data_IF_532930237962
#
_entry.id   IF_532930237962
#
_cell.length_a   1.000
_cell.length_b   1.000
_cell.length_c   1.000
_cell.angle_alpha   90.00
_cell.angle_beta   90.00
_cell.angle_gamma   90.00
#
_symmetry.space_group_name_H-M   'P 1'
#
loop_
_entity.id
_entity.type
_entity.pdbx_description
1 polymer ?
#
# COMPACT_ATOMS: atom_id res chain seq x y z
N UNK A 1 4.21 10.61 7.46
CA UNK A 1 3.57 11.15 6.20
C UNK A 1 3.39 9.50 5.14
N UNK A 2 1.97 9.67 4.46
CA UNK A 2 1.99 8.24 4.05
C UNK A 2 1.60 8.76 2.43
N UNK A 3 2.06 8.55 1.94
CA UNK A 3 1.91 8.51 0.35
C UNK A 3 1.05 8.01 -0.74
N UNK A 4 0.48 7.46 -0.36
CA UNK A 4 -0.37 6.59 -1.08
C UNK A 4 -0.40 5.59 -1.82
N UNK A 5 -1.20 4.59 -2.27
CA UNK A 5 -1.35 3.79 -2.81
C UNK A 5 -0.52 3.64 -4.61
N UNK A 6 0.36 3.09 -5.25
CA UNK A 6 0.75 3.25 -6.75
C UNK A 6 -0.36 2.17 -7.05
N UNK A 7 -0.48 2.96 -8.47
CA UNK A 7 -1.50 1.59 -9.40
C UNK A 7 -0.89 1.18 -10.06
N UNK A 8 0.92 0.90 -10.47
CA UNK A 8 1.72 0.33 -11.53
C UNK A 8 2.62 -0.59 -10.37
N UNK A 9 2.16 -1.42 -10.41
CA UNK A 9 3.32 -2.65 -9.90
C UNK A 9 4.82 -2.41 -9.98
N UNK A 10 5.27 -2.01 -8.46
CA UNK A 10 6.90 -1.23 -7.86
C UNK A 10 7.04 -0.44 -7.94
N UNK A 11 6.03 1.14 -8.73
CA UNK A 11 6.67 2.38 -8.69
C UNK A 11 6.58 2.99 -7.70
N UNK A 12 5.71 1.93 -6.61
CA UNK A 12 6.02 2.90 -5.38
C UNK A 12 7.80 2.37 -4.86
N UNK A 13 8.31 1.34 -4.74
CA UNK A 13 9.42 1.20 -4.53
C UNK A 13 10.85 2.88 -4.87
N UNK A 14 10.83 3.55 -6.07
CA UNK A 14 11.76 3.78 -6.32
C UNK A 14 11.24 5.52 -5.83
N UNK A 15 9.86 5.61 -5.71
CA UNK A 15 9.18 6.81 -4.68
C UNK A 15 9.65 6.71 -3.38
N UNK A 16 9.54 5.71 -2.83
CA UNK A 16 9.78 5.86 -1.26
C UNK A 16 11.75 5.86 -1.11
N UNK A 17 12.50 5.82 -2.32
CA UNK A 17 13.59 5.70 -2.30
C UNK A 17 13.94 7.37 -2.36
N UNK A 18 12.96 8.45 -3.40
CA UNK A 18 13.45 9.54 -3.71
C UNK A 18 12.78 10.21 -2.86
N UNK A 19 11.90 9.84 -1.92
CA UNK A 19 11.29 10.24 -0.81
C UNK A 19 12.48 10.89 0.57
N UNK A 20 12.99 9.75 0.51
CA UNK A 20 14.14 9.95 1.78
C UNK A 20 15.22 10.28 1.11
N UNK A 21 15.83 10.31 -0.18
CA UNK A 21 16.47 11.23 -0.71
C UNK A 21 16.30 12.89 -0.32
N UNK A 22 15.05 12.83 -0.53
CA UNK A 22 14.49 14.41 -0.46
C UNK A 22 14.81 15.13 1.43
N UNK A 23 14.14 13.81 2.19
CA UNK A 23 14.50 14.23 3.46
C UNK A 23 16.22 14.16 3.61
N UNK A 24 17.03 13.41 3.61
CA UNK A 24 18.42 13.41 3.79
C UNK A 24 18.85 15.09 2.92
N UNK A 25 18.76 15.09 1.61
CA UNK A 25 19.25 16.40 1.32
C UNK A 25 18.59 17.61 2.10
N UNK A 26 17.57 17.76 2.92
CA UNK A 26 17.40 18.67 3.95
C UNK A 26 16.96 18.19 4.97
N UNK A 27 18.44 17.21 5.45
CA UNK A 27 18.47 17.17 6.66
C UNK A 27 17.53 16.49 7.87
N UNK A 28 16.29 16.38 7.37
CA UNK A 28 15.62 16.20 8.04
C UNK A 28 15.65 14.04 8.64
N UNK A 29 15.50 14.08 9.67
CA UNK A 29 16.34 12.90 10.45
C UNK A 29 15.13 11.69 10.62
N UNK A 30 14.05 11.44 8.74
CA UNK A 30 12.78 10.91 8.45
C UNK A 30 13.79 9.63 7.66
N UNK A 31 12.69 8.60 8.03
CA UNK A 31 12.72 7.45 7.13
C UNK A 31 11.57 7.21 6.49
N UNK A 32 11.87 6.10 5.18
CA UNK A 32 10.59 5.43 4.63
C UNK A 32 10.55 4.50 4.21
N UNK A 33 9.61 3.70 4.71
CA UNK A 33 8.89 2.39 4.65
C UNK A 33 8.62 2.18 2.47
N UNK A 34 9.64 1.50 1.93
CA UNK A 34 8.99 1.12 0.39
C UNK A 34 8.25 -0.05 0.30
N UNK A 35 6.76 -0.58 0.92
CA UNK A 35 6.06 -1.60 0.82
C UNK A 35 5.85 -2.06 -0.42
N UNK A 36 6.28 -3.36 -0.83
CA UNK A 36 5.72 -4.37 -2.25
C UNK A 36 5.70 -5.41 -1.88
N UNK A 37 4.83 -6.20 -2.71
CA UNK A 37 4.72 -7.82 -3.00
C UNK A 37 5.63 -8.33 -3.52
N UNK A 38 5.26 -9.66 -3.07
CA UNK A 38 6.33 -10.71 -3.88
C UNK A 38 5.95 -10.63 -5.18
N UNK A 39 4.98 -10.45 -5.85
CA UNK A 39 4.90 -10.54 -7.78
C UNK A 39 6.03 -8.97 -7.63
N UNK A 40 5.86 -7.52 -7.23
CA UNK A 40 6.44 -7.01 -7.35
C UNK A 40 8.33 -7.01 -7.08
N UNK A 41 8.43 -7.94 -6.35
CA UNK A 41 10.08 -8.14 -6.13
C UNK A 41 11.22 -8.62 -7.52
N UNK A 42 10.31 -8.48 -8.31
CA UNK A 42 10.80 -9.31 -9.72
C UNK A 42 10.85 -7.98 -10.63
N UNK A 43 10.34 -6.76 -10.35
CA UNK A 43 10.46 -5.58 -10.96
C UNK A 43 11.52 -5.15 -11.00
N UNK A 44 12.47 -4.72 -12.20
CA UNK A 44 13.56 -4.34 -12.53
C UNK A 44 14.27 -3.09 -11.82
N UNK A 45 12.93 -2.06 -11.35
CA UNK A 45 13.27 -0.41 -10.57
C UNK A 45 13.30 -0.78 -9.34
N UNK A 46 12.96 -1.97 -8.75
CA UNK A 46 13.72 -2.44 -7.60
C UNK A 46 15.16 -2.61 -7.33
N UNK A 47 15.82 -3.17 -7.98
CA UNK A 47 17.25 -3.42 -8.06
C UNK A 47 17.73 -2.15 -8.53
N UNK A 48 17.50 -1.33 -9.32
CA UNK A 48 17.98 0.08 -9.52
C UNK A 48 17.25 0.73 -8.26
N UNK A 49 16.24 0.78 -7.65
CA UNK A 49 16.27 1.58 -6.46
C UNK A 49 17.03 0.82 -5.18
N UNK A 50 17.74 -0.43 -5.23
CA UNK A 50 18.12 -0.76 -4.01
C UNK A 50 19.97 -0.36 -4.32
N UNK A 51 20.41 -0.69 -5.95
CA UNK A 51 21.80 -0.08 -6.11
C UNK A 51 21.77 1.52 -5.82
N UNK A 52 20.73 2.54 -5.84
CA UNK A 52 20.69 3.59 -5.50
C UNK A 52 20.91 3.97 -3.62
N UNK A 53 19.64 2.89 -3.40
CA UNK A 53 19.81 3.95 -1.71
C UNK A 53 21.28 3.08 -0.98
N UNK A 54 21.74 1.79 -1.56
CA UNK A 54 23.04 1.68 -1.34
C UNK A 54 23.72 2.98 -1.37
N UNK A 55 24.15 3.01 -2.35
CA UNK A 55 25.38 3.77 -3.23
C UNK A 55 25.10 5.30 -2.21
N UNK A 56 23.84 5.76 -2.07
CA UNK A 56 23.71 6.70 -1.21
C UNK A 56 23.37 6.88 0.06
N UNK A 57 23.34 5.93 0.58
CA UNK A 57 23.21 5.60 2.00
C UNK A 57 21.97 5.92 2.74
N UNK A 58 20.94 5.88 2.21
CA UNK A 58 19.63 6.33 1.88
C UNK A 58 18.99 5.45 3.33
N UNK A 59 18.58 6.31 4.27
CA UNK A 59 17.38 5.71 5.17
C UNK A 59 16.31 4.98 4.44
N UNK A 60 16.35 4.07 3.77
CA UNK A 60 14.88 3.31 2.99
C UNK A 60 14.57 2.01 3.42
N UNK A 61 13.83 1.88 3.95
CA UNK A 61 13.65 0.73 4.43
C UNK A 61 12.66 -0.40 3.41
N UNK A 62 13.21 -1.94 2.44
CA UNK A 62 12.39 -1.65 1.47
C UNK A 62 11.65 -3.17 1.99
N UNK A 63 10.42 -3.42 2.02
CA UNK A 63 9.68 -4.28 2.50
C UNK A 63 9.17 -5.36 1.56
N UNK A 64 8.89 -6.65 2.01
CA UNK A 64 8.64 -7.22 0.64
C UNK A 64 7.62 -8.17 1.95
N UNK A 65 6.17 -8.00 1.35
CA UNK A 65 5.02 -8.35 1.77
C UNK A 65 4.93 -9.86 0.94
N UNK A 66 4.94 -11.38 1.24
CA UNK A 66 5.54 -12.54 1.06
C UNK A 66 4.46 -13.22 0.88
N UNK A 67 3.29 -13.14 0.82
CA UNK A 67 1.89 -14.11 0.79
C UNK A 67 1.94 -15.05 -0.09
N UNK A 68 2.95 -15.35 -0.57
CA UNK A 68 3.75 -16.70 -1.79
C UNK A 68 2.75 -16.51 -2.79
N UNK A 69 1.68 -15.42 -3.28
CA UNK A 69 1.05 -15.69 -4.58
C UNK A 69 1.03 -14.27 -5.31
N UNK A 70 1.78 -13.81 -6.06
CA UNK A 70 1.18 -12.34 -6.81
C UNK A 70 0.34 -12.72 -8.06
N UNK A 71 -0.83 -12.48 -7.74
CA UNK A 71 -2.29 -12.62 -8.01
C UNK A 71 -2.41 -13.80 -8.08
N UNK A 72 -2.85 -14.53 -9.22
CA UNK A 72 -2.73 -16.29 -9.89
C UNK A 72 -1.34 -17.02 -9.51
N UNK A 73 -0.33 -16.61 -9.66
CA UNK A 73 1.13 -17.02 -9.82
C UNK A 73 1.77 -17.32 -8.75
N UNK A 74 2.50 -18.74 -8.37
CA UNK A 74 2.81 -18.72 -7.17
C UNK A 74 4.10 -18.16 -7.42
N UNK A 75 4.97 -18.00 -6.22
CA UNK A 75 6.43 -17.43 -6.14
C UNK A 75 7.05 -18.33 -6.85
N UNK A 76 7.35 -19.52 -6.50
CA UNK A 76 8.18 -20.77 -7.24
C UNK A 76 8.09 -20.58 -8.81
N UNK A 77 7.12 -20.51 -9.29
CA UNK A 77 6.69 -20.27 -10.81
C UNK A 77 7.13 -18.73 -11.74
N UNK A 78 7.70 -18.14 -10.63
CA UNK A 78 7.84 -16.65 -11.27
C UNK A 78 9.50 -16.25 -11.06
N UNK A 79 10.00 -17.10 -9.84
CA UNK A 79 10.99 -16.53 -9.12
C UNK A 79 11.77 -17.72 -8.83
N UNK A 80 13.18 -17.55 -9.65
CA UNK A 80 14.18 -18.56 -9.70
C UNK A 80 14.79 -18.87 -8.03
N UNK A 81 14.99 -17.38 -7.33
CA UNK A 81 15.43 -17.65 -5.84
C UNK A 81 13.86 -17.14 -5.83
N UNK A 82 13.40 -17.89 -4.60
CA UNK A 82 11.81 -17.30 -3.62
C UNK A 82 12.86 -17.12 -2.41
N UNK A 83 13.79 -17.07 -1.56
CA UNK A 83 14.30 -16.08 -0.79
C UNK A 83 13.97 -14.43 -0.88
N UNK A 84 13.11 -13.73 -1.53
CA UNK A 84 13.41 -12.50 -1.80
C UNK A 84 13.99 -11.67 -0.75
N UNK A 85 14.04 -11.82 0.64
CA UNK A 85 15.09 -10.72 1.47
C UNK A 85 16.57 -11.27 0.86
N UNK A 86 16.95 -11.95 0.08
CA UNK A 86 18.38 -12.09 -0.43
C UNK A 86 18.39 -11.02 -1.55
N UNK A 87 17.71 -10.43 -2.05
CA UNK A 87 18.02 -10.10 -3.51
C UNK A 87 18.26 -8.51 -3.86
N UNK A 88 18.43 -8.04 -1.92
CA UNK A 88 19.32 -6.73 -2.05
C UNK A 88 20.67 -6.97 -2.37
N UNK A 89 21.17 -7.78 -2.37
CA UNK A 89 22.61 -8.44 -2.63
C UNK A 89 23.26 -7.47 -1.73
N UNK A 90 24.05 -6.21 -2.26
CA UNK A 90 24.95 -5.37 -1.01
C UNK A 90 23.98 -4.91 0.05
N UNK A 91 22.55 -4.86 -0.17
CA UNK A 91 21.42 -4.70 0.76
C UNK A 91 21.26 -5.50 1.56
N UNK A 92 21.53 -5.36 3.26
CA UNK A 92 21.15 -6.37 4.11
C UNK A 92 19.78 -6.51 4.30
N UNK A 93 19.16 -8.03 4.19
CA UNK A 93 17.97 -8.28 4.55
C UNK A 93 18.24 -9.37 5.64
N UNK A 94 16.71 -9.07 6.14
CA UNK A 94 15.70 -9.86 7.46
C UNK A 94 14.78 -10.68 7.06
N UNK A 95 14.75 -11.55 7.43
CA UNK A 95 13.53 -12.47 7.19
C UNK A 95 12.51 -12.71 8.32
N UNK A 96 13.08 -12.36 9.52
CA UNK A 96 12.76 -12.60 11.06
C UNK A 96 11.76 -11.90 11.19
N UNK A 97 10.84 -10.97 10.70
CA UNK A 97 9.78 -9.57 11.68
C UNK A 97 8.51 -10.73 11.01
N UNK A 98 8.59 -11.29 10.47
CA UNK A 98 7.06 -12.26 10.04
C UNK A 98 6.09 -12.50 11.03
N UNK A 99 6.61 -13.64 11.84
CA UNK A 99 6.40 -14.56 13.11
C UNK A 99 5.74 -14.14 14.05
N UNK A 100 5.99 -13.20 15.01
CA UNK A 100 5.24 -12.42 15.83
C UNK A 100 4.40 -11.74 16.07
N UNK A 101 4.06 -10.75 14.85
CA UNK A 101 3.01 -10.06 14.27
C UNK A 101 1.97 -10.65 13.60
N UNK A 102 2.28 -11.85 12.70
CA UNK A 102 1.14 -12.77 12.25
C UNK A 102 0.32 -13.36 13.10
N UNK A 103 0.70 -13.65 14.02
CA UNK A 103 0.00 -14.44 15.36
C UNK A 103 -0.98 -13.28 15.99
N UNK A 104 -0.47 -11.89 16.20
CA UNK A 104 -1.00 -10.85 16.49
C UNK A 104 -2.19 -9.99 15.51
N UNK A 105 -1.53 -10.18 14.44
CA UNK A 105 -2.91 -9.97 13.37
C UNK A 105 -3.69 -10.97 13.19
N UNK A 106 -3.25 -12.25 13.33
CA UNK A 106 -4.55 -13.63 13.15
C UNK A 106 -5.64 -14.07 14.29
N UNK A 107 -4.68 -13.30 15.78
CA UNK A 107 -5.93 -12.54 16.87
C UNK A 107 -6.72 -11.56 16.29
N UNK A 108 -6.43 -10.61 16.23
CA UNK A 108 -7.08 -9.47 15.77
C UNK A 108 -7.87 -9.53 14.26
N UNK A 109 -8.06 -10.68 13.59
CA UNK A 109 -8.61 -11.15 12.53
C UNK A 109 -9.52 -12.30 12.90
N UNK A 110 -9.29 -12.73 13.79
CA UNK A 110 -10.37 -13.80 14.65
C UNK A 110 -11.04 -12.73 15.16
N UNK A 111 -10.89 -11.97 16.13
CA UNK A 111 -11.87 -10.84 16.81
C UNK A 111 -12.27 -10.31 15.70
N UNK A 112 -12.13 -9.65 14.59
CA UNK A 112 -12.65 -8.88 13.78
C UNK A 112 -13.29 -10.06 13.12
N UNK A 113 -13.69 -11.22 12.88
CA UNK A 113 -14.34 -12.28 12.16
C UNK A 113 -15.63 -11.99 13.08
N UNK A 114 -15.33 -12.35 14.62
CA UNK A 114 -15.90 -12.84 15.52
C UNK A 114 -16.87 -11.84 16.03
N UNK A 115 -17.08 -9.96 15.77
CA UNK A 115 -17.31 -9.51 15.79
C UNK A 115 -18.82 -9.02 14.99
N UNK A 116 -19.71 -8.92 16.01
CA UNK A 116 -21.03 -9.11 15.02
C UNK A 116 -21.37 -7.87 14.13
N UNK A 117 -21.49 -8.28 12.39
CA UNK A 117 -21.81 -7.11 11.24
C UNK A 117 -22.93 -5.89 12.67
N UNK A 118 -21.72 -4.51 12.36
CA UNK A 118 -22.83 -3.55 12.44
C UNK A 118 -24.18 -3.60 12.08
N UNK A 119 -24.95 -3.48 13.09
CA UNK A 119 -26.20 -3.36 12.11
C UNK A 119 -26.62 -2.32 11.00
N UNK A 120 -27.31 -2.75 9.93
CA UNK A 120 -27.12 -1.89 8.80
C UNK A 120 -28.13 -0.64 8.53
N UNK A 121 -28.66 -0.33 9.71
CA UNK A 121 -29.37 0.77 9.64
C UNK A 121 -28.66 2.03 9.87
N UNK A 122 -27.33 1.75 11.04
CA UNK A 122 -25.89 2.81 11.32
C UNK A 122 -25.35 2.74 10.00
N UNK A 123 -24.72 2.11 9.62
CA UNK A 123 -24.02 2.05 8.33
C UNK A 123 -24.53 2.74 7.01
N UNK A 124 -25.85 2.68 6.76
CA UNK A 124 -26.59 3.41 5.84
C UNK A 124 -26.76 5.48 6.26
N UNK A 125 -27.04 5.44 7.44
CA UNK A 125 -26.62 6.41 8.23
C UNK A 125 -25.22 7.73 8.07
N UNK A 126 -23.88 6.63 7.97
CA UNK A 126 -23.00 7.42 8.10
C UNK A 126 -22.00 7.21 6.61
N UNK A 127 -22.57 7.06 5.76
CA UNK A 127 -21.70 6.68 4.50
C UNK A 127 -22.98 8.21 3.63
N UNK A 128 -24.49 8.56 4.16
CA UNK A 128 -24.84 9.90 3.67
C UNK A 128 -25.55 10.76 4.71
N UNK A 129 -24.66 10.97 5.47
CA UNK A 129 -24.26 11.84 6.31
C UNK A 129 -23.36 13.28 5.67
N UNK A 130 -23.95 13.72 4.30
CA UNK A 130 -24.13 14.63 3.87
C UNK A 130 -24.84 14.04 2.79
N UNK A 131 -25.91 14.78 2.55
CA UNK A 131 -26.97 15.20 1.79
C UNK A 131 -26.46 16.64 1.20
N UNK A 132 -25.90 15.97 0.34
CA UNK A 132 -24.95 17.85 -0.55
C UNK A 132 -26.57 18.13 -1.18
N UNK A 133 -26.81 19.66 -1.22
CA UNK A 133 -27.66 19.98 -1.66
C UNK A 133 -28.15 19.31 -3.21
N UNK A 134 -29.32 18.98 -3.13
CA UNK A 134 -29.26 17.66 -4.60
C UNK A 134 -29.87 18.86 -5.59
N UNK A 135 -29.22 20.35 -5.87
CA UNK A 135 -28.97 20.95 -6.71
C UNK A 135 -27.75 20.40 -7.90
N UNK A 136 -28.22 19.25 -8.82
CA UNK A 136 -27.26 18.73 -9.49
C UNK A 136 -27.13 19.81 -10.87
N UNK A 137 -25.88 20.52 -11.13
CA UNK A 137 -26.14 20.77 -12.39
C UNK A 137 -25.96 20.39 -13.68
N UNK A 138 -27.39 20.60 -14.35
CA UNK A 138 -27.56 19.86 -15.45
C UNK A 138 -26.29 19.50 -16.37
N UNK A 139 -26.96 19.03 -17.87
CA UNK A 139 -25.78 18.67 -19.08
C UNK A 139 -25.27 20.21 -19.38
N UNK A 140 -26.47 21.68 -19.25
CA UNK A 140 -26.21 22.58 -19.82
C UNK A 140 -26.08 23.39 -18.11
N UNK A 141 -25.46 24.96 -18.97
CA UNK A 141 -24.80 26.20 -17.30
C UNK A 141 -26.52 26.07 -16.85
N UNK A 142 -27.46 26.05 -17.38
CA UNK A 142 -28.49 27.50 -16.81
C UNK A 142 -29.49 26.58 -16.31
N UNK A 143 -29.55 25.04 -16.86
CA UNK A 143 -30.58 23.90 -16.31
C UNK A 143 -30.57 23.41 -14.69
N UNK A 144 -31.24 23.54 -13.76
CA UNK A 144 -31.07 22.90 -12.12
C UNK A 144 -32.17 22.44 -12.46
N UNK A 145 -31.61 20.78 -12.26
CA UNK A 145 -33.25 19.95 -11.66
C UNK A 145 -33.08 19.30 -10.59
N UNK A 146 -34.30 19.42 -10.14
CA UNK A 146 -34.72 18.90 -8.98
C UNK A 146 -35.50 17.78 -8.90
N UNK A 147 -35.13 16.62 -8.20
CA UNK A 147 -36.14 15.63 -8.35
C UNK A 147 -37.54 15.42 -7.11
N UNK A 148 -38.37 15.46 -7.30
CA UNK A 148 -39.45 15.35 -6.65
C UNK A 148 -39.57 14.12 -5.96
N UNK A 149 -39.06 13.48 -5.06
CA UNK A 149 -39.19 12.45 -3.80
C UNK A 149 -40.49 12.56 -3.70
N UNK A 150 -41.42 11.44 -3.52
CA UNK A 150 -42.50 10.66 -2.37
C UNK A 150 -42.06 9.46 -2.01
N UNK A 151 -41.16 9.33 -0.99
CA UNK A 151 -41.70 8.05 0.36
C UNK A 151 -42.53 7.96 0.57
#
# INVERSE_FOLDING_TARGET
>A
MFSGRSGGVGSQIPLGAGIVLACKYRSNNQISFAVYGDGAANQGQLFEAFNMAALWKLPCIFVCENNRYGKRTAMERVSANTDVYTRGDVVPGFRKINHEINAEVEEAAQFATSDPEPPLDPLCNYIYHNSPSMKVRGVQPWAKLVSEGNI
#
